data_IF_070761184249
#
_entry.id   IF_070761184249
#
_cell.length_a   1.000
_cell.length_b   1.000
_cell.length_c   1.000
_cell.angle_alpha   90.00
_cell.angle_beta   90.00
_cell.angle_gamma   90.00
#
_symmetry.space_group_name_H-M   'P 1'
#
loop_
_entity.id
_entity.type
_entity.pdbx_description
1 polymer ?
#
# COMPACT_ATOMS: atom_id res chain seq x y z
N UNK A 1 5.49 -41.89 -34.24
CA UNK A 1 5.36 -40.16 -33.79
C UNK A 1 4.44 -40.08 -32.34
N UNK A 2 5.90 -39.97 -31.22
CA UNK A 2 5.78 -40.10 -29.94
C UNK A 2 4.96 -39.15 -29.20
N UNK A 3 3.66 -38.44 -28.88
CA UNK A 3 3.53 -37.27 -27.78
C UNK A 3 4.30 -37.23 -26.38
N UNK A 4 5.38 -36.46 -26.58
CA UNK A 4 5.99 -36.18 -25.03
C UNK A 4 4.83 -35.46 -24.46
N UNK A 5 4.76 -35.83 -23.63
CA UNK A 5 3.77 -35.12 -22.20
C UNK A 5 4.24 -34.25 -21.79
N UNK A 6 3.47 -33.29 -21.88
CA UNK A 6 4.39 -32.09 -21.35
C UNK A 6 3.33 -31.98 -19.68
N UNK A 7 5.05 -32.03 -18.97
CA UNK A 7 4.86 -31.77 -17.50
C UNK A 7 3.74 -31.08 -16.77
N UNK A 8 2.97 -30.90 -16.97
CA UNK A 8 1.58 -30.00 -15.79
C UNK A 8 2.06 -29.99 -14.62
N UNK A 9 2.59 -28.52 -14.18
CA UNK A 9 2.96 -28.04 -12.73
C UNK A 9 1.81 -27.68 -12.22
N UNK A 10 1.48 -28.68 -11.11
CA UNK A 10 0.00 -28.71 -10.60
C UNK A 10 0.11 -28.51 -9.12
N UNK A 11 1.25 -28.93 -8.46
CA UNK A 11 1.71 -28.51 -7.09
C UNK A 11 1.56 -27.28 -6.12
N UNK A 12 2.54 -26.26 -6.90
CA UNK A 12 2.36 -24.81 -6.66
C UNK A 12 1.63 -23.90 -6.36
N UNK A 13 0.16 -24.26 -7.33
CA UNK A 13 -1.13 -23.68 -7.73
C UNK A 13 -2.29 -23.92 -6.47
N UNK A 14 -1.87 -25.11 -5.89
CA UNK A 14 -2.71 -25.72 -5.03
C UNK A 14 -2.11 -24.99 -3.71
N UNK A 15 -0.93 -25.39 -3.17
CA UNK A 15 -0.49 -24.78 -2.28
C UNK A 15 -0.97 -22.95 -1.81
N UNK A 16 -0.86 -22.27 -3.13
CA UNK A 16 -0.93 -20.85 -3.32
C UNK A 16 -2.28 -20.87 -2.90
N UNK A 17 -3.25 -21.34 -3.52
CA UNK A 17 -4.61 -21.11 -3.31
C UNK A 17 -5.27 -21.77 -2.12
N UNK A 18 -5.09 -22.38 -1.23
CA UNK A 18 -4.92 -22.99 0.09
C UNK A 18 -4.40 -21.67 0.57
N UNK A 19 -3.45 -21.59 0.75
CA UNK A 19 -2.77 -20.39 1.60
C UNK A 19 -3.47 -18.81 1.43
N UNK A 20 -4.61 -18.48 0.38
CA UNK A 20 -4.99 -17.42 0.20
C UNK A 20 -6.37 -17.61 0.82
N UNK A 21 -6.63 -18.68 0.56
CA UNK A 21 -8.42 -19.38 1.24
C UNK A 21 -8.02 -18.95 3.26
N UNK A 22 -6.93 -19.41 3.58
CA UNK A 22 -7.11 -19.64 5.03
C UNK A 22 -6.73 -18.37 5.16
N UNK A 23 -5.76 -16.85 4.78
CA UNK A 23 -5.68 -15.89 5.00
C UNK A 23 -6.98 -15.35 4.65
N UNK A 24 -8.06 -15.42 3.77
CA UNK A 24 -9.42 -14.77 3.77
C UNK A 24 -10.19 -15.68 5.02
N UNK A 25 -10.45 -16.68 5.28
CA UNK A 25 -10.95 -17.27 6.42
C UNK A 25 -10.44 -16.78 7.99
N UNK A 26 -9.19 -16.52 8.13
CA UNK A 26 -8.87 -15.67 9.50
C UNK A 26 -8.43 -14.00 8.79
N UNK A 27 -9.14 -13.84 7.90
CA UNK A 27 -9.83 -12.37 8.13
C UNK A 27 -11.00 -12.20 8.04
N UNK A 28 -11.89 -13.25 8.07
CA UNK A 28 -13.20 -12.91 8.54
C UNK A 28 -13.04 -13.39 10.09
N UNK A 29 -12.59 -14.48 10.03
CA UNK A 29 -12.41 -15.10 12.06
C UNK A 29 -12.22 -13.67 13.01
N UNK A 30 -11.17 -12.68 12.04
CA UNK A 30 -11.24 -11.83 13.07
C UNK A 30 -11.68 -10.42 12.97
N UNK A 31 -12.73 -10.46 12.06
CA UNK A 31 -13.74 -9.29 11.97
C UNK A 31 -14.26 -9.69 12.70
N UNK A 32 -15.26 -11.05 12.62
CA UNK A 32 -16.10 -11.80 13.69
C UNK A 32 -15.78 -11.02 14.94
N UNK A 33 -14.07 -11.86 15.37
CA UNK A 33 -14.19 -11.51 17.06
C UNK A 33 -14.19 -10.31 17.21
N UNK A 34 -13.59 -9.00 16.60
CA UNK A 34 -13.96 -7.55 17.02
C UNK A 34 -15.15 -7.44 16.99
N UNK A 35 -16.25 -7.74 16.39
CA UNK A 35 -17.95 -7.74 16.70
C UNK A 35 -18.24 -8.56 17.54
N UNK A 36 -18.12 -9.56 17.94
CA UNK A 36 -18.85 -10.20 19.14
C UNK A 36 -17.68 -9.44 19.95
N UNK A 37 -16.78 -9.18 20.66
CA UNK A 37 -16.10 -8.83 21.30
C UNK A 37 -16.56 -7.10 21.65
N UNK A 38 -16.38 -6.48 21.15
CA UNK A 38 -17.01 -5.21 21.14
C UNK A 38 -18.54 -4.73 21.43
N UNK A 39 -19.40 -5.85 20.89
CA UNK A 39 -20.51 -5.52 20.92
C UNK A 39 -21.03 -4.42 20.30
N UNK A 40 -20.41 -3.86 19.25
CA UNK A 40 -20.71 -2.64 18.60
C UNK A 40 -21.72 -3.66 17.07
N UNK A 41 -22.46 -2.46 16.29
CA UNK A 41 -22.80 -2.75 15.27
C UNK A 41 -22.17 -2.81 14.18
N UNK A 42 -22.09 -3.97 12.73
CA UNK A 42 -21.15 -3.70 11.89
C UNK A 42 -20.58 -2.37 11.51
N UNK A 43 -21.27 -0.90 11.14
CA UNK A 43 -21.13 -0.03 10.66
C UNK A 43 -19.86 0.81 11.58
N UNK A 44 -19.85 0.28 12.89
CA UNK A 44 -18.26 0.87 13.66
C UNK A 44 -17.82 -0.29 14.15
N UNK A 45 -17.74 -1.81 13.79
CA UNK A 45 -17.13 -2.96 13.92
C UNK A 45 -16.34 -2.79 12.89
N UNK A 46 -16.64 -2.11 11.77
CA UNK A 46 -15.75 -2.45 10.36
C UNK A 46 -14.19 -0.91 10.48
N UNK A 47 -14.71 0.35 11.02
CA UNK A 47 -13.97 0.97 11.27
C UNK A 47 -12.85 0.70 12.73
N UNK A 48 -13.62 0.02 13.66
CA UNK A 48 -12.74 -0.05 15.03
C UNK A 48 -11.62 -1.69 14.64
N UNK A 49 -12.37 -2.13 13.80
CA UNK A 49 -11.37 -3.16 13.27
C UNK A 49 -9.73 -2.93 12.21
N UNK A 50 -10.66 -1.77 11.61
CA UNK A 50 -9.51 -0.71 10.59
C UNK A 50 -8.14 0.23 11.59
N UNK A 51 -8.85 0.04 12.46
CA UNK A 51 -8.07 1.08 13.67
C UNK A 51 -7.00 -0.02 14.51
N UNK A 52 -7.64 -0.97 14.89
CA UNK A 52 -7.08 -2.35 15.63
C UNK A 52 -6.31 -2.48 14.55
N UNK A 53 -6.06 -3.38 13.05
CA UNK A 53 -5.06 -3.79 12.16
C UNK A 53 -4.10 -2.54 12.12
N UNK A 54 -4.71 -1.02 12.18
CA UNK A 54 -3.35 -0.12 12.14
C UNK A 54 -2.61 -0.02 13.10
N UNK A 55 -2.84 0.64 14.43
CA UNK A 55 -2.28 1.00 15.19
C UNK A 55 -1.09 -0.40 16.05
N UNK A 56 -1.78 -1.79 15.85
CA UNK A 56 -1.19 -3.20 16.49
C UNK A 56 -0.01 -3.56 15.10
N UNK A 57 -0.46 -3.67 14.05
CA UNK A 57 0.41 -3.76 12.74
C UNK A 57 1.53 -2.76 12.17
N UNK A 58 0.56 -1.83 11.70
CA UNK A 58 0.63 -1.13 10.66
C UNK A 58 1.52 0.17 11.34
N UNK A 59 1.24 0.81 12.26
CA UNK A 59 1.71 1.89 12.91
C UNK A 59 3.43 1.34 13.49
N UNK A 60 3.45 0.32 14.20
CA UNK A 60 5.58 -0.39 14.02
C UNK A 60 5.66 -0.19 12.95
N UNK A 61 5.33 -0.83 11.95
CA UNK A 61 6.03 -0.61 10.81
C UNK A 61 6.15 0.82 9.85
N UNK A 62 5.21 1.26 10.12
CA UNK A 62 5.03 2.77 9.36
C UNK A 62 6.09 3.59 10.37
N UNK A 63 6.78 3.10 11.60
CA UNK A 63 7.82 4.15 12.51
C UNK A 63 9.23 3.33 11.79
N UNK A 64 9.23 2.50 11.42
CA UNK A 64 10.48 1.49 11.36
C UNK A 64 10.89 1.58 10.09
N UNK A 65 9.86 2.33 8.83
CA UNK A 65 9.60 2.76 7.63
C UNK A 65 10.35 4.32 7.74
N UNK A 66 9.57 5.00 8.86
CA UNK A 66 9.75 6.42 8.66
C UNK A 66 11.87 6.68 9.71
N UNK A 67 12.09 5.89 10.53
CA UNK A 67 13.80 6.03 11.26
C UNK A 67 14.64 5.73 9.80
N UNK A 68 14.31 4.52 9.15
CA UNK A 68 15.11 4.32 8.30
C UNK A 68 14.83 5.62 7.47
N UNK A 69 13.91 6.52 6.60
CA UNK A 69 13.88 6.77 5.99
C UNK A 69 15.20 8.38 6.54
N UNK A 70 14.32 8.65 8.04
CA UNK A 70 15.10 9.67 8.65
C UNK A 70 16.73 9.74 8.08
N UNK A 71 17.11 8.40 8.76
CA UNK A 71 18.73 8.30 8.36
C UNK A 71 19.55 8.36 6.88
N UNK A 72 18.46 7.66 6.20
CA UNK A 72 18.91 8.10 4.36
C UNK A 72 18.96 9.56 4.49
N UNK A 73 18.02 10.18 5.44
CA UNK A 73 18.39 11.97 4.78
C UNK A 73 19.43 12.73 5.74
N UNK A 74 19.70 12.05 6.83
CA UNK A 74 20.84 12.28 7.54
C UNK A 74 22.51 12.17 6.68
N UNK A 75 22.17 10.61 6.16
CA UNK A 75 23.22 10.39 5.16
C UNK A 75 23.27 10.95 3.55
N UNK A 76 22.93 11.45 2.78
CA UNK A 76 22.78 12.48 1.82
C UNK A 76 23.41 13.47 2.03
N UNK A 77 24.61 14.20 2.66
CA UNK A 77 25.61 14.75 2.51
C UNK A 77 26.66 14.21 2.26
N UNK A 78 26.62 13.12 3.17
CA UNK A 78 27.98 12.21 2.60
C UNK A 78 28.42 11.65 1.19
N UNK A 79 27.12 11.66 0.94
CA UNK A 79 26.46 10.78 -0.61
C UNK A 79 27.06 12.00 -1.60
N UNK A 80 26.61 12.97 -1.34
CA UNK A 80 26.97 14.57 -2.21
C UNK A 80 28.66 14.59 -1.90
N UNK A 81 28.84 14.44 -0.44
CA UNK A 81 30.52 13.91 -0.56
C UNK A 81 31.43 13.34 -1.64
N UNK A 82 30.82 12.49 -1.79
CA UNK A 82 31.55 11.17 -2.19
C UNK A 82 31.13 11.84 -4.28
N UNK A 83 30.42 12.66 -4.31
CA UNK A 83 30.10 12.95 -5.68
C UNK A 83 31.45 13.16 -6.37
N UNK A 84 32.52 14.39 -5.80
CA UNK A 84 33.16 14.83 -6.46
C UNK A 84 34.85 13.82 -6.41
N UNK A 85 35.11 13.05 -5.55
CA UNK A 85 35.71 11.85 -5.98
C UNK A 85 35.15 10.94 -7.39
N UNK A 86 34.03 10.63 -7.20
CA UNK A 86 33.53 9.51 -7.90
C UNK A 86 33.24 10.13 -9.99
N UNK A 87 33.25 11.77 -9.78
CA UNK A 87 33.25 12.71 -11.06
C UNK A 87 34.66 12.74 -11.59
N UNK A 88 35.70 12.83 -10.75
CA UNK A 88 36.74 12.65 -11.52
C UNK A 88 37.20 11.22 -11.90
N UNK A 89 36.94 10.05 -11.04
CA UNK A 89 37.18 8.69 -11.48
C UNK A 89 36.81 8.51 -12.79
N UNK A 90 35.53 8.74 -12.86
CA UNK A 90 34.67 8.95 -13.78
C UNK A 90 35.22 9.06 -15.66
N UNK A 91 35.56 10.57 -14.94
CA UNK A 91 35.87 11.56 -16.32
C UNK A 91 37.33 11.20 -16.81
N UNK A 92 38.56 10.15 -15.70
CA UNK A 92 39.51 9.77 -16.20
C UNK A 92 39.58 8.25 -16.97
N UNK A 93 38.28 7.81 -16.35
CA UNK A 93 38.31 6.39 -17.12
C UNK A 93 37.13 6.64 -18.71
N UNK A 94 36.36 7.18 -18.29
CA UNK A 94 35.29 6.96 -19.43
C UNK A 94 35.46 8.36 -20.39
N UNK A 95 36.48 9.28 -19.70
CA UNK A 95 36.24 10.88 -20.67
C UNK A 95 36.19 10.87 -22.14
N UNK A 96 36.87 9.97 -22.20
CA UNK A 96 37.99 9.86 -23.86
C UNK A 96 36.49 9.00 -24.57
N UNK A 97 35.37 8.55 -23.95
CA UNK A 97 34.28 8.05 -24.65
C UNK A 97 33.18 9.10 -24.97
N UNK A 98 33.43 9.89 -24.29
CA UNK A 98 32.53 11.52 -24.15
C UNK A 98 31.46 11.88 -23.26
N UNK A 99 30.99 12.70 -22.90
CA UNK A 99 30.89 13.41 -21.55
C UNK A 99 29.12 12.62 -21.25
N UNK A 100 28.33 11.97 -22.27
CA UNK A 100 26.94 11.40 -21.79
C UNK A 100 27.35 10.10 -21.29
N UNK A 101 28.56 9.22 -21.56
CA UNK A 101 29.40 7.72 -21.12
C UNK A 101 29.97 8.53 -19.76
N UNK A 102 30.54 8.93 -19.35
CA UNK A 102 31.24 9.72 -18.27
C UNK A 102 30.18 9.67 -17.23
N UNK A 103 28.68 10.61 -17.71
CA UNK A 103 27.55 10.89 -16.82
C UNK A 103 27.23 9.94 -16.05
N UNK A 104 26.90 8.83 -17.13
CA UNK A 104 25.92 7.32 -17.08
C UNK A 104 26.64 6.55 -16.06
N UNK A 105 28.20 6.40 -16.28
CA UNK A 105 28.93 5.80 -15.25
C UNK A 105 29.47 6.80 -14.03
N UNK A 106 29.24 7.55 -13.36
CA UNK A 106 29.19 8.46 -12.64
C UNK A 106 28.02 8.22 -12.03
N UNK A 107 26.54 8.26 -12.53
CA UNK A 107 25.22 7.98 -11.74
C UNK A 107 25.42 6.53 -11.59
N UNK A 108 25.83 5.63 -12.26
CA UNK A 108 26.18 4.43 -12.03
C UNK A 108 26.86 4.06 -10.41
N UNK A 109 28.08 4.91 -10.38
CA UNK A 109 29.14 4.84 -9.20
C UNK A 109 28.18 5.20 -8.39
N UNK A 110 27.60 6.23 -8.37
CA UNK A 110 26.93 6.93 -6.95
C UNK A 110 25.78 5.93 -6.53
N UNK A 111 25.40 5.23 -7.50
CA UNK A 111 24.14 4.21 -7.01
C UNK A 111 24.87 3.36 -6.42
N UNK A 112 25.80 2.58 -6.93
CA UNK A 112 26.73 1.38 -6.04
C UNK A 112 26.87 2.40 -4.68
N UNK A 113 27.90 3.42 -4.67
CA UNK A 113 28.15 3.46 -3.45
C UNK A 113 26.73 4.03 -2.52
N UNK A 114 26.06 4.55 -2.35
CA UNK A 114 25.02 4.84 -1.78
C UNK A 114 24.45 3.50 -1.73
N UNK A 115 24.37 2.48 -2.21
CA UNK A 115 23.78 1.31 -1.58
C UNK A 115 24.29 0.69 -0.70
N UNK A 116 25.76 0.53 -0.37
CA UNK A 116 26.96 0.46 0.00
C UNK A 116 27.21 1.31 1.33
N UNK A 117 26.77 2.20 1.38
CA UNK A 117 26.56 3.33 2.92
C UNK A 117 25.66 3.44 2.84
N UNK A 118 24.30 2.78 2.60
CA UNK A 118 22.92 2.62 3.48
C UNK A 118 23.17 1.29 4.01
N UNK A 119 23.32 0.33 3.34
CA UNK A 119 23.89 -1.22 4.32
C UNK A 119 24.32 -0.86 5.50
N UNK A 120 25.65 -0.20 4.92
CA UNK A 120 26.28 -0.06 6.65
C UNK A 120 25.73 0.70 7.30
N UNK A 121 25.22 1.38 7.32
CA UNK A 121 24.33 2.41 8.10
C UNK A 121 22.68 1.47 8.43
N UNK A 122 22.77 0.24 8.23
CA UNK A 122 21.30 -0.35 8.21
C UNK A 122 19.81 0.15 7.59
N UNK A 123 20.39 1.08 6.78
CA UNK A 123 19.22 1.81 6.32
C UNK A 123 18.73 1.67 4.91
N UNK A 124 18.74 0.54 3.97
CA UNK A 124 18.24 0.34 3.17
C UNK A 124 17.37 0.77 2.47
N UNK A 125 16.95 0.97 1.29
CA UNK A 125 16.12 1.51 0.58
C UNK A 125 14.92 0.54 0.40
N UNK A 126 15.17 -0.94 0.71
CA UNK A 126 13.91 -1.77 0.76
C UNK A 126 12.87 -1.65 1.60
N UNK A 127 13.86 -1.04 3.10
CA UNK A 127 12.67 -0.30 4.01
C UNK A 127 11.92 0.68 3.81
N UNK A 128 11.80 1.58 2.61
CA UNK A 128 10.75 2.67 2.02
C UNK A 128 9.70 1.80 1.51
N UNK A 129 9.33 0.49 0.76
CA UNK A 129 8.60 -0.37 0.33
C UNK A 129 8.09 -1.27 1.48
N UNK A 130 8.28 -1.26 2.82
CA UNK A 130 7.38 -1.89 3.84
C UNK A 130 6.09 -1.38 3.73
N UNK A 131 5.56 -0.41 3.71
CA UNK A 131 4.12 0.29 3.91
C UNK A 131 3.54 -0.44 2.66
N UNK A 132 4.22 -1.24 1.00
CA UNK A 132 3.25 -2.45 0.39
C UNK A 132 2.86 -3.62 1.14
N UNK A 133 3.28 -3.70 2.52
CA UNK A 133 3.33 -4.84 2.55
C UNK A 133 1.65 -5.55 3.50
N UNK A 134 1.14 -3.80 3.61
CA UNK A 134 -0.61 -3.89 3.66
C UNK A 134 -1.03 -4.22 2.44
N UNK A 135 -1.02 -4.37 1.82
CA UNK A 135 -1.54 -4.76 0.41
C UNK A 135 -2.51 -6.22 0.13
N UNK A 136 -1.62 -7.07 0.81
CA UNK A 136 -1.98 -8.53 0.69
C UNK A 136 -3.42 -8.49 1.89
N UNK A 137 -2.78 -8.23 2.77
CA UNK A 137 -3.73 -8.09 3.70
C UNK A 137 -5.14 -7.31 3.78
N UNK A 138 -5.09 -6.00 3.33
CA UNK A 138 -6.37 -5.56 2.92
C UNK A 138 -6.80 -6.25 1.74
N UNK A 139 -6.08 -6.75 0.51
CA UNK A 139 -6.99 -7.80 -0.08
C UNK A 139 -7.71 -8.78 0.79
N UNK A 140 -7.23 -9.78 1.25
CA UNK A 140 -7.90 -10.35 2.43
C UNK A 140 -9.19 -9.93 3.39
N UNK A 141 -9.00 -9.01 3.90
CA UNK A 141 -9.74 -8.41 4.73
C UNK A 141 -11.29 -8.01 3.33
N UNK A 142 -10.84 -7.29 2.25
CA UNK A 142 -11.75 -6.71 0.94
C UNK A 142 -12.93 -8.34 0.67
N UNK A 143 -11.72 -9.15 0.59
CA UNK A 143 -12.79 -10.21 -0.52
C UNK A 143 -13.36 -11.31 1.08
N UNK A 144 -12.86 -11.68 2.41
CA UNK A 144 -13.82 -11.83 3.39
C UNK A 144 -15.26 -11.00 3.48
N UNK A 145 -14.60 -9.50 3.23
CA UNK A 145 -16.17 -8.57 3.61
C UNK A 145 -17.27 -9.16 1.91
N UNK A 146 -16.29 -9.16 0.99
CA UNK A 146 -17.23 -9.43 -0.59
C UNK A 146 -18.33 -10.63 -0.44
N UNK A 147 -17.54 -11.64 0.58
CA UNK A 147 -18.25 -12.75 0.71
C UNK A 147 -19.03 -12.44 2.06
N UNK A 148 -18.94 -11.87 2.79
CA UNK A 148 -19.77 -11.74 3.79
C UNK A 148 -21.15 -10.33 3.27
N UNK A 149 -20.80 -9.78 2.14
CA UNK A 149 -21.82 -9.25 1.53
C UNK A 149 -22.83 -9.73 0.73
N UNK A 150 -22.32 -11.25 0.22
CA UNK A 150 -23.24 -11.98 -0.72
C UNK A 150 -22.58 -11.31 -2.32
N UNK A 151 -22.03 -10.47 -2.33
CA UNK A 151 -21.22 -9.79 -3.78
C UNK A 151 -20.41 -10.49 -4.68
N UNK A 152 -20.81 -11.11 -6.04
CA UNK A 152 -20.27 -11.63 -6.82
C UNK A 152 -18.79 -10.97 -7.08
N UNK A 153 -18.75 -9.78 -7.49
CA UNK A 153 -17.19 -9.75 -7.69
C UNK A 153 -16.31 -9.73 -7.06
N UNK A 154 -15.29 -10.29 -7.36
CA UNK A 154 -14.32 -10.58 -6.32
C UNK A 154 -13.00 -9.89 -7.61
N UNK A 155 -12.65 -9.02 -5.83
CA UNK A 155 -11.49 -8.02 -5.91
C UNK A 155 -9.89 -8.81 -6.94
N UNK A 156 -9.55 -9.74 -5.74
CA UNK A 156 -8.95 -10.57 -6.27
C UNK A 156 -8.94 -10.95 -7.76
N UNK A 157 -10.11 -11.65 -8.15
CA UNK A 157 -9.85 -11.97 -9.15
C UNK A 157 -9.90 -11.25 -10.82
N UNK A 158 -10.26 -9.93 -10.13
CA UNK A 158 -10.43 -8.75 -10.90
C UNK A 158 -9.06 -8.45 -11.14
N UNK A 159 -8.12 -8.20 -10.18
CA UNK A 159 -6.59 -7.73 -10.42
C UNK A 159 -5.91 -8.75 -10.86
N UNK A 160 -5.99 -10.09 -10.26
CA UNK A 160 -4.67 -11.26 -10.62
C UNK A 160 -5.68 -12.26 -11.08
N UNK A 161 -6.85 -12.28 -12.00
CA UNK A 161 -7.45 -13.63 -11.98
C UNK A 161 -8.35 -14.56 -11.34
N UNK A 162 -9.22 -15.11 -11.74
CA UNK A 162 -9.85 -15.93 -11.17
C UNK A 162 -9.27 -17.44 -10.86
N UNK A 163 -8.50 -17.56 -11.41
CA UNK A 163 -7.62 -18.83 -10.67
C UNK A 163 -6.57 -18.32 -9.09
N UNK A 164 -6.55 -17.58 -8.68
CA UNK A 164 -5.97 -17.66 -7.30
C UNK A 164 -6.76 -17.64 -6.00
N UNK A 165 -8.46 -17.40 -6.38
CA UNK A 165 -9.16 -17.41 -5.88
C UNK A 165 -9.95 -18.98 -5.79
N UNK A 166 -9.97 -19.81 -4.94
CA UNK A 166 -10.99 -20.89 -4.89
C UNK A 166 -12.24 -20.78 -4.89
N UNK A 167 -12.68 -21.87 -6.08
CA UNK A 167 -14.14 -21.61 -5.88
C UNK A 167 -14.84 -22.29 -4.33
N UNK A 168 -13.80 -22.63 -3.51
CA UNK A 168 -14.42 -23.05 -2.33
C UNK A 168 -14.30 -22.05 -1.16
N UNK A 169 -14.21 -20.65 -1.13
CA UNK A 169 -14.42 -20.09 0.53
C UNK A 169 -16.35 -20.06 0.66
N UNK A 170 -15.98 -20.78 1.58
CA UNK A 170 -17.69 -21.05 2.31
C UNK A 170 -18.02 -20.06 3.56
N UNK A 171 -17.89 -18.57 3.03
CA UNK A 171 -18.37 -17.75 4.24
C UNK A 171 -19.68 -17.06 3.69
N UNK A 172 -20.00 -17.94 4.53
CA UNK A 172 -21.83 -17.17 4.64
C UNK A 172 -22.11 -15.63 4.58
N UNK A 173 -22.86 -15.59 3.83
CA UNK A 173 -23.83 -14.04 3.32
C UNK A 173 -23.68 -13.56 5.28
N UNK A 174 -23.12 -12.39 5.78
CA UNK A 174 -23.71 -11.72 7.18
C UNK A 174 -24.92 -10.97 7.15
N UNK A 175 -26.01 -11.52 7.89
CA UNK A 175 -27.36 -11.43 7.85
C UNK A 175 -27.62 -9.72 8.09
N UNK A 176 -26.96 -9.74 9.20
CA UNK A 176 -27.06 -8.62 10.47
C UNK A 176 -26.58 -7.39 9.71
N UNK A 177 -25.82 -7.03 8.31
CA UNK A 177 -25.11 -6.34 7.26
C UNK A 177 -26.63 -5.65 6.76
N UNK A 178 -27.91 -6.11 7.19
CA UNK A 178 -28.68 -5.68 6.18
C UNK A 178 -29.43 -4.35 7.26
N UNK A 179 -28.95 -4.31 8.30
CA UNK A 179 -29.88 -3.62 9.34
C UNK A 179 -29.22 -3.15 10.33
N UNK A 180 -27.39 -3.34 10.09
CA UNK A 180 -26.67 -2.76 11.38
C UNK A 180 -25.34 -1.49 10.25
N UNK A 181 -26.21 -0.71 9.12
CA UNK A 181 -25.66 0.35 9.01
C UNK A 181 -25.65 1.57 9.61
N UNK A 182 -25.52 2.37 8.89
CA UNK A 182 -25.63 4.01 9.45
C UNK A 182 -25.89 5.42 8.90
N UNK A 183 -26.68 6.22 9.40
CA UNK A 183 -27.08 7.80 8.94
C UNK A 183 -27.64 7.37 7.60
N UNK A 184 -27.35 7.61 6.62
CA UNK A 184 -28.01 7.32 4.89
C UNK A 184 -27.59 5.97 3.97
N UNK A 185 -26.92 5.42 4.88
CA UNK A 185 -27.02 3.78 4.26
C UNK A 185 -27.01 2.61 5.64
N UNK A 186 -28.48 2.35 5.75
CA UNK A 186 -29.00 2.20 6.41
C UNK A 186 -28.47 -0.06 6.44
N UNK A 187 -28.37 -0.39 5.11
CA UNK A 187 -28.09 -1.90 4.98
C UNK A 187 -26.74 -1.35 4.16
N UNK A 188 -25.82 -2.53 5.05
CA UNK A 188 -24.59 -2.71 4.48
C UNK A 188 -25.06 -3.34 2.97
N UNK A 189 -25.42 -4.85 2.70
CA UNK A 189 -25.00 -5.72 1.57
C UNK A 189 -25.06 -5.03 0.19
N UNK A 190 -26.09 -3.77 0.32
CA UNK A 190 -26.63 -3.13 -0.86
C UNK A 190 -25.46 -2.07 -0.82
N UNK A 191 -25.27 -1.30 -1.92
CA UNK A 191 -24.76 -0.10 -2.42
C UNK A 191 -25.16 1.46 -2.32
N UNK A 192 -23.81 2.54 -1.51
CA UNK A 192 -24.47 3.21 -0.96
C UNK A 192 -25.55 3.79 -2.09
N UNK A 193 -27.34 3.99 -1.53
CA UNK A 193 -28.09 4.21 -2.26
C UNK A 193 -28.12 6.24 -2.35
N UNK A 194 -27.09 6.93 -1.74
CA UNK A 194 -26.34 8.45 -1.62
C UNK A 194 -25.51 8.50 -2.73
N UNK A 195 -24.44 7.82 -2.80
CA UNK A 195 -23.51 7.87 -3.25
C UNK A 195 -22.45 8.46 -3.02
N UNK A 196 -22.36 9.18 -1.62
CA UNK A 196 -21.47 9.73 -0.77
C UNK A 196 -20.63 8.92 -0.41
N UNK A 197 -20.69 7.77 0.07
CA UNK A 197 -19.21 7.14 0.38
C UNK A 197 -18.21 6.69 -0.58
N UNK A 198 -18.49 6.28 -1.54
CA UNK A 198 -17.70 6.10 -2.57
C UNK A 198 -16.84 7.63 -2.83
N UNK A 199 -17.70 8.53 -3.00
CA UNK A 199 -16.90 10.06 -3.29
C UNK A 199 -15.92 10.63 -2.06
N UNK A 200 -16.84 10.25 -0.60
CA UNK A 200 -15.72 10.57 0.17
C UNK A 200 -14.82 9.74 0.75
N UNK A 201 -14.48 8.06 -0.30
CA UNK A 201 -13.28 7.02 -0.07
C UNK A 201 -12.56 7.84 -1.35
N UNK A 202 -12.75 7.94 -2.55
CA UNK A 202 -11.70 8.82 -3.59
C UNK A 202 -11.19 10.06 -2.94
N UNK A 203 -12.11 11.02 -2.09
CA UNK A 203 -11.33 12.27 -2.04
C UNK A 203 -10.59 11.87 -0.59
N UNK A 204 -10.87 10.83 0.25
CA UNK A 204 -9.82 10.29 1.39
C UNK A 204 -8.59 9.71 0.46
N UNK A 205 -8.63 8.95 -0.02
CA UNK A 205 -7.68 8.09 -1.05
C UNK A 205 -6.61 9.77 -1.81
N UNK A 206 -7.22 10.41 -2.22
CA UNK A 206 -6.77 11.68 -3.06
C UNK A 206 -5.52 12.37 -2.11
N UNK A 207 -6.32 12.44 -0.61
CA UNK A 207 -5.82 13.06 0.79
C UNK A 207 -4.57 12.14 1.22
N UNK A 208 -4.83 11.06 0.77
CA UNK A 208 -3.79 10.23 1.13
C UNK A 208 -2.18 10.43 0.46
N UNK A 209 -2.61 10.19 -0.98
CA UNK A 209 -1.47 10.70 -1.67
C UNK A 209 -1.10 11.94 -2.29
N UNK A 210 -1.62 13.00 -2.03
CA UNK A 210 -1.10 14.82 -2.00
C UNK A 210 -0.91 15.25 -0.38
N UNK A 211 -1.88 14.57 0.33
CA UNK A 211 -1.47 15.40 1.69
C UNK A 211 -0.46 14.87 2.29
N UNK A 212 -0.01 13.87 1.97
CA UNK A 212 1.27 13.14 2.83
C UNK A 212 2.96 13.92 1.95
N UNK A 213 3.55 14.09 2.29
CA UNK A 213 4.67 14.65 1.87
C UNK A 213 5.37 15.71 2.62
N UNK A 214 6.65 15.83 2.70
CA UNK A 214 7.52 16.79 3.34
C UNK A 214 7.34 18.06 2.83
N UNK A 215 6.64 19.05 3.94
CA UNK A 215 6.22 20.18 3.74
C UNK A 215 7.32 21.37 2.96
N UNK A 216 7.68 21.83 2.50
CA UNK A 216 9.17 22.53 2.38
C UNK A 216 10.49 22.25 1.17
N UNK A 217 10.23 21.05 0.84
CA UNK A 217 11.07 20.57 -0.28
C UNK A 217 11.03 20.81 -1.41
N UNK A 218 12.02 21.65 -2.14
CA UNK A 218 12.55 21.57 -3.55
C UNK A 218 13.49 20.82 -3.49
N UNK A 219 12.91 19.54 -3.31
CA UNK A 219 13.83 17.73 -3.00
C UNK A 219 13.26 17.38 -4.59
N UNK A 220 14.09 18.12 -5.40
CA UNK A 220 14.12 17.66 -6.78
C UNK A 220 14.03 16.39 -6.89
N UNK A 221 12.55 15.76 -6.75
CA UNK A 221 11.84 14.13 -6.75
C UNK A 221 12.80 13.67 -8.41
N UNK A 222 13.03 12.54 -8.32
CA UNK A 222 13.10 11.86 -9.98
C UNK A 222 11.81 12.27 -11.08
N UNK A 223 12.10 12.57 -12.24
CA UNK A 223 11.04 12.53 -12.78
C UNK A 223 9.41 11.19 -12.67
N UNK A 224 10.10 9.96 -12.67
CA UNK A 224 9.51 8.96 -12.39
C UNK A 224 8.65 9.02 -11.21
N UNK A 225 8.78 9.55 -10.16
CA UNK A 225 8.25 9.74 -8.78
C UNK A 225 7.09 10.59 -8.91
N UNK A 226 7.33 11.93 -9.51
CA UNK A 226 5.97 12.95 -9.98
C UNK A 226 5.19 12.01 -10.81
N UNK A 227 5.51 11.75 -11.76
CA UNK A 227 4.60 10.90 -12.51
C UNK A 227 3.51 9.74 -11.76
N UNK A 228 4.39 9.14 -11.07
CA UNK A 228 3.85 7.89 -10.59
C UNK A 228 2.94 8.56 -9.73
N UNK A 229 3.56 9.84 -8.70
CA UNK A 229 2.03 10.47 -7.67
C UNK A 229 1.43 11.31 -8.50
N UNK A 230 0.99 11.15 -9.40
CA UNK A 230 0.05 11.69 -10.41
C UNK A 230 -0.85 11.02 -10.93
N UNK A 231 -0.28 9.94 -11.46
CA UNK A 231 -0.48 8.68 -11.82
C UNK A 231 -1.67 8.16 -10.91
N UNK A 232 -1.09 7.83 -9.84
CA UNK A 232 -2.08 7.06 -7.99
C UNK A 232 -3.42 8.76 -8.36
N UNK A 233 -2.57 9.69 -8.47
CA UNK A 233 -3.82 11.05 -8.27
C UNK A 233 -4.89 10.22 -9.00
N UNK A 234 -4.85 10.58 -10.59
CA UNK A 234 -5.63 9.67 -11.69
C UNK A 234 -6.60 8.83 -10.71
N UNK A 235 -5.73 7.43 -10.63
CA UNK A 235 -6.22 6.34 -10.01
C UNK A 235 -7.37 6.54 -8.89
N UNK A 236 -6.67 7.55 -7.90
CA UNK A 236 -7.95 7.73 -6.81
C UNK A 236 -9.16 8.30 -7.04
N UNK A 237 -8.92 9.64 -8.32
CA UNK A 237 -10.18 10.27 -8.77
C UNK A 237 -11.11 8.88 -9.13
N UNK A 238 -10.50 8.01 -10.68
CA UNK A 238 -11.19 6.94 -10.46
C UNK A 238 -12.12 6.11 -9.37
N UNK A 239 -11.49 5.81 -8.22
CA UNK A 239 -12.12 5.12 -7.38
C UNK A 239 -13.83 5.18 -6.98
N UNK A 240 -13.65 6.27 -7.09
CA UNK A 240 -15.46 6.65 -6.22
C UNK A 240 -16.16 6.27 -7.88
N UNK A 241 -16.69 6.36 -8.93
CA UNK A 241 -16.76 5.70 -9.99
C UNK A 241 -17.04 4.26 -10.04
N UNK A 242 -15.46 3.55 -9.80
CA UNK A 242 -15.82 2.08 -10.01
C UNK A 242 -16.80 1.51 -8.79
N UNK A 243 -16.64 2.41 -7.86
CA UNK A 243 -16.98 2.03 -6.03
C UNK A 243 -18.52 2.26 -6.18
N UNK A 244 -19.00 2.50 -7.18
CA UNK A 244 -21.07 2.95 -6.93
C UNK A 244 -21.88 1.63 -6.71
N UNK A 245 -21.09 0.67 -7.65
CA UNK A 245 -22.35 -0.59 -7.37
C UNK A 245 -21.55 -2.11 -6.41
N UNK A 246 -20.88 -1.13 -5.87
CA UNK A 246 -20.46 -2.08 -4.38
C UNK A 246 -20.38 -2.12 -3.18
N UNK A 247 -20.84 -2.98 -2.72
CA UNK A 247 -21.84 -2.86 -0.62
C UNK A 247 -21.27 -2.34 0.13
N UNK A 248 -21.88 -1.33 0.59
CA UNK A 248 -21.49 -0.24 1.94
C UNK A 248 -20.44 -0.61 2.40
N UNK A 249 -20.43 -1.98 2.67
CA UNK A 249 -19.68 -2.48 3.60
C UNK A 249 -18.54 -2.80 3.45
N UNK A 250 -17.51 -2.72 2.18
CA UNK A 250 -16.32 -2.50 1.56
C UNK A 250 -16.01 -1.17 1.73
N UNK A 251 -16.52 -0.29 1.21
CA UNK A 251 -16.49 0.75 1.04
C UNK A 251 -16.30 1.74 2.31
N UNK A 252 -17.39 1.48 3.11
CA UNK A 252 -17.18 1.82 4.57
C UNK A 252 -16.02 1.31 5.20
N UNK A 253 -15.39 0.35 5.25
CA UNK A 253 -14.18 -0.76 5.73
C UNK A 253 -12.93 0.36 4.80
N UNK A 254 -12.85 0.26 3.67
CA UNK A 254 -11.71 0.82 3.22
C UNK A 254 -11.63 2.47 3.54
N UNK A 255 -12.71 3.28 3.53
CA UNK A 255 -12.51 4.08 3.79
C UNK A 255 -12.70 4.90 5.00
N UNK A 256 -12.40 4.47 6.15
CA UNK A 256 -12.04 3.94 7.72
C UNK A 256 -11.01 3.83 7.64
N UNK A 257 -10.71 2.67 6.66
CA UNK A 257 -8.96 2.49 6.70
C UNK A 257 -8.10 3.55 5.79
N UNK A 258 -8.69 4.05 4.71
CA UNK A 258 -7.83 5.07 4.49
C UNK A 258 -7.75 6.75 4.74
N UNK A 259 -9.09 6.61 6.10
CA UNK A 259 -9.09 7.80 6.83
C UNK A 259 -8.32 7.36 8.23
N UNK A 260 -8.17 6.39 8.67
CA UNK A 260 -7.05 6.31 9.80
C UNK A 260 -5.50 6.01 9.48
N UNK A 261 -5.31 5.87 7.61
CA UNK A 261 -3.78 5.97 7.34
C UNK A 261 -3.52 7.56 7.04
N UNK A 262 -4.12 8.01 6.62
CA UNK A 262 -3.79 9.92 6.57
C UNK A 262 -3.84 10.33 7.99
N UNK A 263 -4.11 9.96 9.33
CA UNK A 263 -4.53 10.43 10.50
C UNK A 263 -3.13 9.70 10.68
N UNK A 264 -2.60 8.90 10.65
CA UNK A 264 -2.01 8.34 11.09
C UNK A 264 -0.58 8.82 10.28
N UNK A 265 -0.22 8.77 9.44
CA UNK A 265 0.78 9.92 8.54
C UNK A 265 0.66 11.23 9.14
N UNK A 266 -0.46 11.91 9.55
CA UNK A 266 -0.31 13.45 9.31
C UNK A 266 0.09 13.24 11.41
N UNK A 267 0.11 12.56 11.78
CA UNK A 267 0.25 12.27 13.60
C UNK A 267 2.06 11.95 13.55
N UNK A 268 2.18 11.18 12.65
CA UNK A 268 3.96 10.46 11.81
C UNK A 268 4.55 12.19 11.77
N UNK A 269 3.96 12.64 10.87
CA UNK A 269 4.50 13.87 10.27
C UNK A 269 4.82 14.56 11.34
N UNK A 270 4.05 15.07 12.48
CA UNK A 270 4.08 16.23 13.43
C UNK A 270 5.47 15.51 14.83
N UNK A 271 5.04 14.07 14.77
CA UNK A 271 5.99 13.50 15.88
C UNK A 271 7.20 13.22 15.52
N UNK A 272 7.41 12.88 14.16
CA UNK A 272 8.79 12.22 14.02
C UNK A 272 9.10 13.13 12.59
N UNK A 273 9.24 14.16 12.02
CA UNK A 273 9.57 14.69 11.30
C UNK A 273 10.86 14.12 10.22
N UNK A 274 10.83 14.39 9.21
CA UNK A 274 11.97 14.14 7.87
C UNK A 274 12.17 15.51 7.63
N UNK A 275 13.71 15.79 8.62
CA UNK A 275 14.19 17.06 8.24
C UNK A 275 15.03 17.12 6.72
N UNK A 276 14.96 18.28 6.11
CA UNK A 276 16.06 18.36 5.06
C UNK A 276 17.60 18.10 5.57
N UNK A 277 17.70 17.27 4.16
CA UNK A 277 19.64 17.71 4.09
C UNK A 277 20.06 19.01 4.31
N UNK A 278 21.20 19.11 5.25
CA UNK A 278 21.88 20.34 5.13
C UNK A 278 22.31 20.53 3.95
N UNK A 279 22.03 21.90 3.59
CA UNK A 279 22.57 21.94 2.13
C UNK A 279 24.24 22.60 2.34
N UNK A 280 25.19 21.95 1.52
CA UNK A 280 26.43 22.66 1.38
C UNK A 280 26.05 23.91 1.33
N UNK A 281 27.35 24.94 2.18
CA UNK A 281 27.40 26.06 2.34
C UNK A 281 28.21 26.63 1.37
#
# INVERSE_FOLDING_TARGET
RTQRAVPSRPLRSNSQRQFVTEAINASHTALQSVHDLSGLPWALSLPLFALVLRTTFILPLSIYQRRAAQRQVQLEPLIQAWRFTLQKQAMKQYGHLGPQVAEQALISSLRKKRREIYRRYRCGIWKGFLGLAQLPVFLTIMEALRNMSGSSQGWIGMMFGDGLVAEAIRIPVESSFANEGMLWFPDLLVADPQLVLPFILSGTILLNVFGGGIKGQDLALPKWQVRLKRNMGLVALCIGPIMIHVPSALVLYWLSSSGFAFLQASILERVMPIKSAPKPC
#
